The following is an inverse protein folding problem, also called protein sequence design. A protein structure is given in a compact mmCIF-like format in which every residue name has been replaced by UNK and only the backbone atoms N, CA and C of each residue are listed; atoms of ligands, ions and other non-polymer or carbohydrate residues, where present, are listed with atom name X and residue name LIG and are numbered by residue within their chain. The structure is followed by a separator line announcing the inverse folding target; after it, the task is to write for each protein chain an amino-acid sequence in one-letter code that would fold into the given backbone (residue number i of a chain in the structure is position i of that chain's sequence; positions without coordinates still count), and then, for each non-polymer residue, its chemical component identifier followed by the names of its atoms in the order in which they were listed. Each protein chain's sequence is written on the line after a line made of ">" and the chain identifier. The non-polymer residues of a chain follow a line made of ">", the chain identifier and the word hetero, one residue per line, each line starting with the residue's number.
data_IF_208056150674
#
_entry.id   IF_208056150674
#
_cell.length_a   1.000
_cell.length_b   1.000
_cell.length_c   1.000
_cell.angle_alpha   90.00
_cell.angle_beta   90.00
_cell.angle_gamma   90.00
#
_symmetry.space_group_name_H-M   'P 1'
#
loop_
_entity.id
_entity.type
_entity.pdbx_description
1 polymer ?
#
# COMPACT_ATOMS: atom_id res chain seq x y z
N UNK A 1 0.26 -9.89 -39.95
CA UNK A 1 0.95 -9.99 -39.06
C UNK A 1 0.13 -8.79 -38.05
N UNK A 2 -0.27 -8.40 -37.36
CA UNK A 2 -0.86 -7.41 -36.16
C UNK A 2 0.54 -5.96 -35.89
N UNK A 3 -0.14 -4.90 -36.67
CA UNK A 3 1.13 -3.95 -36.74
C UNK A 3 1.81 -3.50 -35.25
N UNK A 4 2.59 -3.18 -34.92
CA UNK A 4 3.04 -2.83 -33.49
C UNK A 4 2.37 -1.55 -32.85
N UNK A 5 1.72 -1.82 -32.28
CA UNK A 5 1.02 -0.25 -31.63
C UNK A 5 1.80 0.51 -31.52
N UNK A 6 1.64 2.27 -31.92
CA UNK A 6 2.92 2.93 -31.21
C UNK A 6 2.84 3.39 -29.75
N UNK A 7 4.31 3.56 -29.93
CA UNK A 7 4.41 4.06 -27.87
C UNK A 7 3.88 5.32 -28.21
N UNK A 8 3.36 5.64 -26.40
CA UNK A 8 3.17 6.82 -26.02
C UNK A 8 3.94 7.64 -25.54
N UNK A 9 4.09 8.82 -25.36
CA UNK A 9 4.82 9.64 -24.81
C UNK A 9 4.95 10.00 -23.40
N UNK A 10 6.06 9.45 -23.05
CA UNK A 10 6.26 9.74 -21.40
C UNK A 10 5.66 11.29 -20.94
N UNK A 11 4.75 11.27 -19.97
CA UNK A 11 4.40 12.63 -19.10
C UNK A 11 5.40 12.85 -18.11
N UNK A 12 4.62 13.82 -17.62
CA UNK A 12 5.84 14.58 -16.57
C UNK A 12 5.50 13.83 -15.24
N UNK A 13 4.30 13.15 -15.04
CA UNK A 13 4.77 12.26 -13.95
C UNK A 13 4.47 10.55 -14.17
N UNK A 14 5.15 9.64 -14.06
CA UNK A 14 5.15 8.15 -14.31
C UNK A 14 5.37 7.35 -13.23
N UNK A 15 4.73 6.26 -13.17
CA UNK A 15 5.51 5.42 -11.99
C UNK A 15 6.55 4.15 -12.92
N UNK A 16 7.22 3.32 -12.39
CA UNK A 16 7.98 2.26 -12.85
C UNK A 16 7.16 1.22 -13.87
N UNK A 17 6.26 0.78 -13.27
CA UNK A 17 5.58 -0.15 -13.94
C UNK A 17 4.81 0.81 -15.43
N UNK A 18 4.49 1.65 -15.78
CA UNK A 18 4.09 2.48 -16.76
C UNK A 18 5.37 2.82 -17.57
N UNK A 19 7.05 3.25 -16.81
CA UNK A 19 7.66 3.01 -18.06
C UNK A 19 8.48 1.46 -17.96
N UNK A 20 8.38 0.94 -17.41
CA UNK A 20 8.52 -0.62 -17.90
C UNK A 20 7.95 -0.99 -19.32
N UNK A 21 6.26 -0.52 -19.36
CA UNK A 21 5.27 -0.86 -20.33
C UNK A 21 5.81 -0.04 -21.51
N UNK A 22 5.81 1.33 -21.34
CA UNK A 22 6.68 1.70 -22.20
C UNK A 22 7.64 1.32 -23.01
N UNK A 23 8.81 0.99 -22.52
CA UNK A 23 10.30 0.52 -22.70
C UNK A 23 9.77 -0.55 -23.57
N UNK A 24 8.90 -1.28 -23.12
CA UNK A 24 8.71 -2.78 -23.86
C UNK A 24 8.38 -2.39 -24.64
N UNK A 25 7.23 -1.26 -25.05
CA UNK A 25 6.36 -0.62 -26.19
C UNK A 25 7.06 -0.30 -27.30
N UNK A 26 8.13 0.35 -26.83
CA UNK A 26 9.35 1.05 -27.35
C UNK A 26 9.78 0.08 -28.33
N UNK A 27 10.94 -0.88 -27.65
CA UNK A 27 11.73 -1.91 -28.35
C UNK A 27 10.96 -2.34 -29.04
N UNK A 28 9.57 -2.97 -28.71
CA UNK A 28 9.04 -3.91 -29.98
C UNK A 28 8.45 -3.63 -31.09
N UNK A 29 8.25 -1.70 -31.03
CA UNK A 29 7.94 -1.17 -31.73
C UNK A 29 9.07 -0.44 -33.17
N UNK A 30 10.47 -0.56 -32.37
CA UNK A 30 11.65 -0.52 -33.34
C UNK A 30 11.62 -1.32 -33.87
N UNK A 31 11.76 -2.32 -33.14
CA UNK A 31 12.09 -3.85 -34.04
C UNK A 31 11.01 -3.97 -35.02
N UNK A 32 9.85 -4.00 -35.17
CA UNK A 32 8.75 -4.26 -36.43
C UNK A 32 9.24 -2.90 -37.18
N UNK A 33 9.80 -1.67 -37.20
CA UNK A 33 9.80 -1.02 -38.10
C UNK A 33 11.20 -0.53 -38.84
N UNK A 34 11.74 -1.13 -38.25
CA UNK A 34 13.39 -1.12 -39.00
C UNK A 34 13.82 -2.53 -38.32
N UNK A 35 14.66 -3.18 -39.41
CA UNK A 35 16.18 -3.90 -39.55
C UNK A 35 16.81 -3.62 -38.67
N UNK A 36 17.54 -2.62 -39.02
CA UNK A 36 18.42 -1.71 -38.20
C UNK A 36 18.36 -1.70 -37.18
N UNK A 37 16.96 -1.00 -36.96
CA UNK A 37 16.94 -0.94 -35.52
C UNK A 37 17.09 -2.27 -34.32
N UNK A 38 16.59 -3.27 -35.26
CA UNK A 38 16.11 -4.56 -34.29
C UNK A 38 18.16 -4.65 -34.30
N UNK A 39 18.61 -4.65 -35.04
CA UNK A 39 20.49 -5.20 -35.22
C UNK A 39 20.99 -4.40 -34.15
N UNK A 40 20.71 -2.98 -33.57
CA UNK A 40 20.86 -2.15 -32.61
C UNK A 40 20.52 -2.50 -31.33
N UNK A 41 19.11 -3.39 -30.87
CA UNK A 41 18.53 -4.11 -29.94
C UNK A 41 19.03 -5.21 -29.49
N UNK A 42 19.44 -6.12 -30.22
CA UNK A 42 19.82 -7.37 -30.03
C UNK A 42 20.65 -7.67 -28.46
N UNK A 43 20.53 -8.47 -27.50
CA UNK A 43 21.12 -8.32 -26.61
C UNK A 43 20.28 -7.87 -25.54
N UNK A 44 19.20 -7.04 -25.67
CA UNK A 44 18.56 -7.01 -24.72
C UNK A 44 18.01 -7.40 -23.72
N UNK A 45 17.42 -8.77 -24.06
CA UNK A 45 16.58 -9.86 -23.40
C UNK A 45 17.64 -10.26 -22.55
N UNK A 46 18.14 -10.80 -21.31
CA UNK A 46 18.85 -11.77 -20.78
C UNK A 46 18.50 -12.96 -21.33
N UNK A 47 17.73 -13.29 -22.24
CA UNK A 47 17.35 -14.61 -22.95
C UNK A 47 18.41 -14.89 -23.84
N UNK A 48 18.66 -13.71 -24.79
CA UNK A 48 19.86 -13.62 -25.63
C UNK A 48 21.50 -13.69 -25.39
N UNK A 49 22.01 -14.65 -26.28
CA UNK A 49 23.02 -15.02 -25.94
C UNK A 49 24.39 -14.00 -26.23
N UNK A 50 23.81 -12.76 -27.22
CA UNK A 50 24.68 -11.94 -27.73
C UNK A 50 24.82 -10.60 -26.81
N UNK A 51 25.71 -10.23 -26.33
CA UNK A 51 25.69 -9.45 -25.50
C UNK A 51 25.48 -7.84 -26.31
N UNK A 52 24.87 -6.93 -25.50
CA UNK A 52 24.17 -5.60 -25.97
C UNK A 52 24.89 -4.86 -26.29
N UNK A 53 24.56 -4.44 -27.48
CA UNK A 53 25.37 -3.48 -28.12
C UNK A 53 25.91 -1.94 -27.61
N UNK A 54 27.14 -1.72 -27.33
CA UNK A 54 27.39 -0.09 -26.55
C UNK A 54 27.97 0.68 -27.57
N UNK A 55 28.18 1.78 -27.35
CA UNK A 55 28.38 2.71 -28.13
C UNK A 55 29.26 3.84 -27.67
N UNK A 56 29.70 4.54 -28.32
CA UNK A 56 30.21 5.90 -27.71
C UNK A 56 29.78 7.51 -27.55
N UNK A 57 30.17 8.30 -27.23
CA UNK A 57 29.17 9.28 -26.79
C UNK A 57 29.80 10.03 -28.34
N UNK A 58 28.41 10.93 -28.61
CA UNK A 58 29.24 11.90 -29.62
C UNK A 58 30.10 13.16 -29.58
N UNK A 59 30.88 13.00 -30.18
CA UNK A 59 32.21 14.50 -29.60
C UNK A 59 32.29 14.63 -31.52
N UNK A 60 32.80 15.77 -31.50
CA UNK A 60 33.14 16.06 -33.14
C UNK A 60 34.94 15.84 -33.26
N UNK A 61 35.02 14.39 -32.47
CA UNK A 61 36.91 14.27 -32.90
C UNK A 61 35.89 12.14 -32.71
N UNK A 62 34.87 11.89 -32.52
CA UNK A 62 34.28 10.47 -32.26
C UNK A 62 32.80 10.69 -33.13
N UNK A 63 32.63 11.26 -34.55
CA UNK A 63 31.23 11.07 -34.88
C UNK A 63 30.54 9.71 -35.32
N UNK A 64 31.45 8.64 -35.58
CA UNK A 64 31.16 7.41 -35.38
C UNK A 64 30.83 6.94 -34.69
N UNK A 65 31.03 6.80 -33.39
CA UNK A 65 31.02 6.41 -31.96
C UNK A 65 31.60 5.22 -31.72
N UNK A 66 33.06 5.02 -32.61
CA UNK A 66 33.32 4.14 -32.45
C UNK A 66 32.97 2.69 -33.62
N UNK A 67 32.02 2.66 -34.18
CA UNK A 67 31.63 1.56 -34.74
C UNK A 67 32.59 1.89 -36.32
N UNK A 68 33.19 0.24 -36.66
CA UNK A 68 33.80 -0.20 -37.50
C UNK A 68 33.05 -0.83 -39.06
N UNK A 69 33.60 -0.63 -39.91
CA UNK A 69 32.89 -1.41 -41.01
C UNK A 69 32.60 -2.83 -40.77
N UNK A 70 31.53 -3.43 -41.45
CA UNK A 70 31.29 -4.62 -41.36
C UNK A 70 32.23 -5.65 -42.43
N UNK A 71 32.68 -6.95 -42.42
CA UNK A 71 33.75 -7.70 -43.40
C UNK A 71 32.85 -7.66 -44.84
N UNK A 72 33.66 -7.42 -45.72
CA UNK A 72 32.81 -7.69 -47.14
C UNK A 72 32.43 -8.47 -47.38
N UNK A 73 32.24 -10.07 -46.62
CA UNK A 73 31.60 -11.14 -46.75
C UNK A 73 30.20 -11.42 -46.67
N UNK A 74 29.65 -10.30 -45.57
CA UNK A 74 28.46 -10.38 -44.97
C UNK A 74 27.47 -9.93 -46.18
N UNK A 75 26.56 -10.56 -46.42
CA UNK A 75 25.19 -10.05 -47.34
C UNK A 75 24.46 -9.00 -46.97
N UNK A 76 24.73 -7.90 -45.75
CA UNK A 76 24.35 -7.03 -45.35
C UNK A 76 25.60 -6.10 -44.79
N UNK A 77 26.40 -5.91 -45.54
CA UNK A 77 27.96 -4.98 -44.97
C UNK A 77 27.18 -3.43 -45.19
N UNK A 78 27.32 -3.00 -43.65
CA UNK A 78 27.09 -1.61 -43.71
C UNK A 78 28.57 -1.13 -42.82
N UNK A 79 28.75 0.10 -43.72
CA UNK A 79 29.71 1.18 -42.93
C UNK A 79 29.50 1.46 -41.48
N UNK A 80 30.53 2.32 -41.13
CA UNK A 80 30.68 2.73 -39.77
C UNK A 80 29.88 3.97 -39.84
N UNK A 81 29.85 4.49 -40.86
CA UNK A 81 29.26 5.88 -40.99
C UNK A 81 27.17 5.44 -40.95
N UNK A 82 26.99 4.53 -41.95
CA UNK A 82 25.60 3.65 -42.22
C UNK A 82 25.20 3.25 -40.80
N UNK A 83 26.24 2.77 -39.90
CA UNK A 83 26.03 2.14 -38.43
C UNK A 83 25.54 3.99 -37.81
N UNK A 84 26.22 5.02 -37.64
CA UNK A 84 26.12 5.87 -36.45
C UNK A 84 24.65 7.03 -37.31
N UNK A 85 24.38 6.46 -38.21
CA UNK A 85 23.07 7.12 -38.96
C UNK A 85 22.29 6.86 -38.22
N UNK A 86 21.99 4.92 -38.77
CA UNK A 86 21.00 3.91 -38.00
C UNK A 86 21.22 4.87 -36.62
N UNK A 87 21.98 4.73 -35.80
CA UNK A 87 21.78 4.89 -34.44
C UNK A 87 21.16 6.47 -34.27
N UNK A 88 22.08 7.31 -34.90
CA UNK A 88 21.00 8.63 -34.68
C UNK A 88 19.67 8.72 -34.74
N UNK A 89 19.16 8.25 -35.81
CA UNK A 89 17.68 7.90 -36.09
C UNK A 89 17.00 7.34 -35.25
N UNK A 90 17.96 5.84 -34.22
CA UNK A 90 17.20 5.47 -33.06
C UNK A 90 16.86 6.18 -32.70
N UNK A 91 18.21 7.08 -32.05
CA UNK A 91 18.27 8.09 -30.72
C UNK A 91 17.09 8.88 -30.61
N UNK A 92 17.06 9.57 -32.66
CA UNK A 92 16.07 10.78 -32.93
C UNK A 92 14.79 10.25 -32.49
N UNK A 93 14.31 8.90 -32.61
CA UNK A 93 13.05 8.44 -32.32
C UNK A 93 12.87 8.30 -31.07
N UNK A 94 13.65 7.67 -29.90
CA UNK A 94 13.44 7.54 -28.66
C UNK A 94 13.17 9.08 -27.77
N UNK A 95 13.73 9.62 -28.50
CA UNK A 95 14.21 11.07 -27.75
C UNK A 95 12.63 11.77 -28.06
N UNK A 96 11.96 11.51 -28.98
CA UNK A 96 10.54 12.10 -29.12
C UNK A 96 9.44 11.43 -28.18
N UNK A 97 9.64 10.24 -27.73
CA UNK A 97 8.95 9.87 -26.54
C UNK A 97 9.82 10.05 -25.01
N UNK A 98 11.24 10.06 -25.18
CA UNK A 98 11.10 10.31 -23.70
C UNK A 98 10.65 11.93 -22.99
N UNK A 99 11.43 12.40 -21.89
CA UNK A 99 11.03 13.81 -21.63
C UNK A 99 12.07 14.62 -22.12
N UNK A 100 11.18 15.70 -22.86
CA UNK A 100 11.93 16.80 -23.90
C UNK A 100 13.75 17.13 -22.97
N UNK A 101 13.79 17.23 -21.66
CA UNK A 101 14.67 17.84 -21.03
C UNK A 101 15.94 16.79 -21.21
N UNK A 102 15.67 15.47 -21.80
CA UNK A 102 16.83 14.52 -21.71
C UNK A 102 17.67 14.28 -22.95
N UNK A 103 16.59 15.10 -23.99
CA UNK A 103 16.75 14.99 -25.62
C UNK A 103 18.28 15.11 -25.90
N UNK A 104 18.93 16.16 -25.34
CA UNK A 104 20.15 15.94 -25.28
C UNK A 104 21.35 15.13 -25.04
N UNK A 105 20.09 14.57 -24.08
CA UNK A 105 21.42 13.74 -23.28
C UNK A 105 21.45 12.50 -23.32
N UNK A 106 20.05 12.02 -23.82
CA UNK A 106 19.89 10.48 -24.99
C UNK A 106 20.31 10.26 -26.26
N UNK A 107 20.54 11.38 -27.35
CA UNK A 107 21.03 11.72 -28.31
C UNK A 107 22.73 11.97 -28.18
N UNK A 108 23.38 12.37 -27.36
CA UNK A 108 24.98 13.02 -27.32
C UNK A 108 25.27 12.04 -26.44
N UNK A 109 25.21 12.22 -25.29
CA UNK A 109 25.74 11.11 -24.27
C UNK A 109 25.66 9.95 -23.54
N UNK A 110 24.54 9.33 -24.25
CA UNK A 110 24.19 7.77 -23.94
C UNK A 110 25.23 7.10 -24.55
N UNK A 111 25.26 5.93 -24.47
CA UNK A 111 26.53 4.94 -24.42
C UNK A 111 25.78 3.65 -24.61
N UNK A 112 24.49 3.27 -24.54
CA UNK A 112 23.66 1.75 -24.76
C UNK A 112 22.27 2.52 -24.21
N UNK A 113 21.32 1.33 -24.70
CA UNK A 113 19.97 1.47 -24.62
C UNK A 113 19.73 1.88 -22.82
N UNK A 114 20.39 0.81 -22.16
CA UNK A 114 20.00 0.69 -20.48
C UNK A 114 20.67 2.09 -20.05
N UNK A 115 21.81 2.67 -20.94
CA UNK A 115 21.75 3.80 -20.14
C UNK A 115 20.53 4.71 -20.42
N UNK A 116 20.12 5.03 -21.40
CA UNK A 116 19.24 5.93 -21.52
C UNK A 116 17.84 5.31 -20.67
N UNK A 117 17.06 4.14 -20.30
CA UNK A 117 16.56 3.42 -19.32
C UNK A 117 16.96 4.38 -17.95
N UNK A 118 18.00 4.08 -17.44
CA UNK A 118 18.89 4.40 -16.53
C UNK A 118 18.51 6.00 -16.39
N UNK A 119 18.78 7.17 -17.57
CA UNK A 119 18.65 8.10 -17.60
C UNK A 119 17.37 8.84 -17.11
N UNK A 120 16.36 7.91 -17.74
CA UNK A 120 15.20 7.98 -17.80
C UNK A 120 14.56 7.87 -16.49
N UNK A 121 14.50 6.94 -15.78
CA UNK A 121 14.31 6.07 -14.29
C UNK A 121 14.96 7.64 -13.25
N UNK A 122 16.52 8.05 -13.30
CA UNK A 122 16.76 9.25 -12.91
C UNK A 122 15.94 10.69 -12.68
N UNK A 123 14.84 10.51 -13.81
CA UNK A 123 15.00 11.65 -14.06
C UNK A 123 13.16 11.80 -13.22
N UNK A 124 12.29 10.57 -13.21
CA UNK A 124 11.47 10.81 -12.76
C UNK A 124 11.90 9.64 -11.18
N UNK A 125 12.81 10.43 -10.74
CA UNK A 125 13.18 9.40 -9.34
C UNK A 125 13.13 8.23 -8.88
N UNK A 126 12.75 7.21 -9.99
CA UNK A 126 12.62 5.81 -10.06
C UNK A 126 14.17 5.13 -9.51
N UNK A 127 14.79 5.74 -8.45
CA UNK A 127 15.95 5.35 -7.97
C UNK A 127 15.53 4.35 -6.89
N UNK A 128 15.95 3.49 -6.77
CA UNK A 128 15.88 2.37 -5.85
C UNK A 128 16.71 2.80 -4.93
N UNK A 129 15.92 2.62 -3.67
CA UNK A 129 17.03 3.04 -2.36
C UNK A 129 16.03 2.47 -0.89
N UNK A 130 16.72 2.11 0.53
CA UNK A 130 16.70 1.73 1.11
C UNK A 130 15.05 3.29 1.53
N UNK A 131 15.07 4.06 1.76
CA UNK A 131 13.96 5.18 1.99
C UNK A 131 12.79 4.99 1.19
N UNK A 132 12.91 4.33 -0.20
CA UNK A 132 12.10 4.03 -0.98
C UNK A 132 11.30 3.12 -0.27
N UNK A 133 12.43 1.86 -0.64
CA UNK A 133 11.72 0.50 0.42
C UNK A 133 11.01 0.69 1.50
N UNK A 134 11.07 1.60 2.99
CA UNK A 134 10.60 1.88 4.29
C UNK A 134 9.07 2.47 3.77
N UNK A 135 8.86 2.98 2.76
CA UNK A 135 7.72 3.59 2.65
C UNK A 135 6.46 2.41 2.59
N UNK A 136 7.21 0.89 2.24
CA UNK A 136 6.37 -0.12 2.68
C UNK A 136 5.78 -0.16 4.11
N UNK A 137 6.07 0.20 4.60
CA UNK A 137 5.46 0.60 6.22
C UNK A 137 4.29 1.72 6.64
N UNK A 138 4.08 2.63 5.59
CA UNK A 138 2.79 3.78 4.77
C UNK A 138 2.13 3.52 4.32
N UNK A 139 1.73 1.96 3.82
CA UNK A 139 0.80 1.08 3.31
C UNK A 139 -0.35 0.66 4.11
N UNK A 140 -1.35 1.65 4.03
CA UNK A 140 -2.26 0.98 4.30
C UNK A 140 -3.71 1.10 4.17
N UNK A 141 -4.47 0.35 4.84
CA UNK A 141 -5.59 -0.11 3.98
C UNK A 141 -6.81 1.30 3.86
N UNK A 142 -7.45 1.65 2.87
CA UNK A 142 -7.93 2.74 2.22
C UNK A 142 -9.37 2.84 2.89
N UNK A 143 -10.31 3.65 3.38
CA UNK A 143 -11.60 3.21 3.25
C UNK A 143 -12.62 3.55 1.94
N UNK A 144 -13.10 2.57 1.54
CA UNK A 144 -13.70 1.82 0.24
C UNK A 144 -12.38 1.55 -0.59
N UNK A 145 -11.64 1.05 -0.35
CA UNK A 145 -10.76 0.02 -1.50
C UNK A 145 -10.79 -1.52 -1.28
N UNK A 146 -11.03 -1.78 -2.34
CA UNK A 146 -10.99 -3.27 -2.78
C UNK A 146 -10.03 -3.86 -1.63
N UNK A 147 -9.91 -5.14 -0.89
CA UNK A 147 -9.19 -5.93 -1.01
C UNK A 147 -7.56 -6.30 -1.43
N UNK A 148 -8.27 -6.48 -3.04
CA UNK A 148 -7.55 -6.78 -4.03
C UNK A 148 -6.31 -5.39 -4.54
N UNK A 149 -6.96 -4.26 -4.33
CA UNK A 149 -6.40 -3.43 -5.24
C UNK A 149 -5.23 -2.98 -3.55
N UNK A 150 -5.08 -3.13 -2.61
CA UNK A 150 -4.44 -2.87 -1.04
C UNK A 150 -3.49 -4.34 -2.11
N UNK A 151 -3.87 -5.26 -2.24
CA UNK A 151 -2.71 -6.24 -2.31
C UNK A 151 -2.47 -6.36 -3.52
N UNK A 152 -2.54 -5.69 -5.19
CA UNK A 152 -1.43 -5.13 -5.58
C UNK A 152 -0.99 -4.09 -5.25
N UNK A 153 -1.06 -3.16 -4.42
CA UNK A 153 0.12 -2.43 -3.76
C UNK A 153 0.71 -2.43 -2.89
N UNK A 154 0.67 -3.94 -2.48
CA UNK A 154 1.84 -4.38 -1.57
C UNK A 154 3.09 -5.06 -2.66
N UNK A 155 2.21 -5.88 -3.46
CA UNK A 155 2.95 -6.47 -4.00
C UNK A 155 3.96 -5.87 -5.36
N UNK A 156 2.90 -4.64 -5.98
CA UNK A 156 4.11 -3.41 -6.71
C UNK A 156 5.05 -3.05 -6.21
N UNK A 157 4.30 -2.29 -4.56
CA UNK A 157 5.93 -2.36 -4.29
C UNK A 157 7.12 -2.68 -3.79
N UNK A 158 6.80 -4.18 -3.95
CA UNK A 158 7.97 -4.82 -3.21
C UNK A 158 8.49 -5.35 -4.63
N UNK A 159 8.00 -5.37 -5.84
CA UNK A 159 8.44 -5.58 -6.95
C UNK A 159 9.22 -4.43 -7.37
N UNK A 160 8.51 -3.50 -7.27
CA UNK A 160 9.28 -1.95 -7.48
C UNK A 160 10.73 -1.67 -7.04
N UNK A 161 10.75 -2.76 -5.32
CA UNK A 161 12.03 -2.13 -4.76
C UNK A 161 13.09 -3.93 -4.48
N UNK A 162 12.58 -4.74 -5.27
CA UNK A 162 13.89 -6.05 -5.60
C UNK A 162 15.13 -5.59 -6.38
N UNK A 163 16.35 -5.64 -5.42
CA UNK A 163 17.70 -5.62 -6.29
C UNK A 163 17.64 -5.44 -7.52
N UNK A 164 18.20 -4.57 -7.96
CA UNK A 164 18.53 -4.58 -9.51
C UNK A 164 20.61 -4.95 -9.69
N UNK A 165 20.45 -5.60 -10.66
CA UNK A 165 21.94 -5.00 -10.86
C UNK A 165 22.82 -3.74 -11.43
N UNK A 166 21.69 -2.86 -12.42
CA UNK A 166 21.71 -1.70 -12.30
C UNK A 166 21.70 -1.13 -10.75
N UNK A 167 21.31 -0.76 -10.05
CA UNK A 167 21.28 -0.40 -9.16
C UNK A 167 22.85 0.19 -8.02
N UNK A 168 22.71 1.38 -7.61
CA UNK A 168 24.04 1.57 -6.90
C UNK A 168 23.49 0.93 -5.18
N UNK A 169 22.78 -0.09 -4.97
CA UNK A 169 22.77 -0.53 -4.13
C UNK A 169 23.46 -2.07 -3.73
N UNK A 170 24.10 -2.06 -2.55
CA UNK A 170 24.89 -3.23 -2.23
C UNK A 170 24.51 -4.23 -1.34
N UNK A 171 23.98 -5.54 -1.49
CA UNK A 171 23.52 -6.25 0.05
C UNK A 171 25.26 -7.13 -0.15
N UNK A 172 25.36 -7.18 1.73
CA UNK A 172 26.49 -8.17 2.49
C UNK A 172 27.58 -7.49 1.23
N UNK A 173 27.92 -5.97 1.06
CA UNK A 173 29.07 -5.62 0.43
C UNK A 173 29.30 -5.71 -0.91
N UNK A 174 28.77 -6.52 -1.24
CA UNK A 174 28.45 -6.84 -2.77
C UNK A 174 27.60 -6.32 -3.92
N UNK A 175 27.96 -5.84 -5.14
CA UNK A 175 26.56 -5.42 -6.21
C UNK A 175 26.06 -6.59 -6.78
N UNK A 176 24.80 -6.46 -7.08
CA UNK A 176 24.22 -7.79 -7.20
C UNK A 176 24.06 -8.11 -8.32
N UNK A 177 24.68 -9.17 -8.98
CA UNK A 177 25.42 -9.54 -10.16
C UNK A 177 23.79 -9.96 -11.41
N UNK A 178 22.89 -10.02 -10.84
CA UNK A 178 21.33 -10.20 -11.71
C UNK A 178 20.33 -9.28 -10.83
N UNK A 179 19.22 -9.38 -11.30
CA UNK A 179 17.96 -8.93 -11.18
C UNK A 179 17.39 -9.83 -10.35
N UNK A 180 17.33 -9.64 -9.28
CA UNK A 180 16.41 -9.99 -8.16
C UNK A 180 14.84 -10.19 -8.87
N UNK A 181 14.34 -11.65 -8.99
CA UNK A 181 12.96 -12.02 -9.06
C UNK A 181 12.58 -11.75 -7.20
N UNK A 182 10.82 -12.11 -7.18
CA UNK A 182 10.20 -11.84 -6.26
C UNK A 182 10.15 -13.55 -5.96
N UNK A 183 10.55 -13.99 -4.25
CA UNK A 183 11.34 -15.71 -4.43
C UNK A 183 9.82 -16.07 -4.03
N UNK A 184 9.34 -17.58 -3.55
CA UNK A 184 8.34 -18.02 -3.62
C UNK A 184 7.86 -17.34 -1.80
N UNK A 185 8.72 -17.14 -0.69
CA UNK A 185 8.84 -16.45 0.40
C UNK A 185 8.11 -15.49 0.09
N UNK A 186 8.45 -14.36 -0.12
CA UNK A 186 8.43 -13.04 -0.51
C UNK A 186 6.89 -12.68 -0.69
N UNK A 187 6.35 -13.75 -1.29
CA UNK A 187 5.10 -13.48 -2.39
C UNK A 187 3.95 -14.16 -1.12
N UNK A 188 4.44 -15.43 -0.50
CA UNK A 188 3.94 -15.32 0.37
C UNK A 188 3.84 -14.35 2.09
N UNK A 189 4.85 -14.01 2.09
CA UNK A 189 4.94 -12.52 3.23
C UNK A 189 3.95 -11.08 3.00
N UNK A 190 3.95 -11.37 1.37
CA UNK A 190 2.85 -10.12 1.01
C UNK A 190 1.45 -10.04 0.94
N UNK A 191 1.23 -11.64 0.84
CA UNK A 191 -0.30 -12.03 1.09
C UNK A 191 -0.49 -11.90 2.70
N UNK A 192 0.25 -12.53 3.44
CA UNK A 192 0.70 -12.62 5.13
C UNK A 192 0.22 -10.66 5.63
N UNK A 193 1.02 -9.80 4.87
CA UNK A 193 1.38 -8.82 5.38
C UNK A 193 0.01 -7.96 5.29
N UNK A 194 -0.39 -8.21 4.13
CA UNK A 194 -2.23 -7.74 3.09
C UNK A 194 -3.34 -8.30 3.98
N UNK A 195 -3.35 -9.14 4.36
CA UNK A 195 -4.29 -9.50 5.85
C UNK A 195 -4.19 -8.96 6.48
N UNK A 196 -2.63 -9.13 7.00
CA UNK A 196 -2.47 -7.99 8.41
C UNK A 196 -3.13 -6.45 8.28
N UNK A 197 -3.09 -5.91 7.15
CA UNK A 197 -3.09 -4.35 7.03
C UNK A 197 -4.81 -4.50 7.38
N UNK A 198 -5.49 -5.60 6.23
CA UNK A 198 -6.74 -5.37 6.56
C UNK A 198 -7.33 -5.19 8.16
N UNK A 199 -7.18 -6.24 8.64
CA UNK A 199 -8.08 -6.79 9.94
C UNK A 199 -6.62 -7.65 10.86
N UNK A 200 -6.02 -7.07 11.98
CA UNK A 200 -5.29 -7.99 12.99
C UNK A 200 -5.44 -9.21 13.27
N UNK A 201 -6.68 -9.88 13.23
CA UNK A 201 -7.44 -10.92 13.43
C UNK A 201 -7.64 -11.88 12.06
N UNK A 202 -7.41 -11.04 10.59
CA UNK A 202 -7.55 -12.17 9.85
C UNK A 202 -7.08 -13.24 10.06
N UNK A 203 -5.51 -13.43 9.91
CA UNK A 203 -4.27 -14.38 9.72
C UNK A 203 -4.89 -15.52 10.61
N UNK A 204 -5.53 -15.15 11.54
CA UNK A 204 -5.66 -16.16 12.63
C UNK A 204 -6.83 -16.92 12.12
N UNK A 205 -7.83 -15.99 11.86
CA UNK A 205 -8.98 -16.95 11.48
C UNK A 205 -8.87 -17.48 9.89
N UNK A 206 -8.03 -16.80 8.85
CA UNK A 206 -7.66 -17.60 7.82
C UNK A 206 -6.81 -19.25 7.79
N UNK A 207 -5.80 -18.88 9.05
CA UNK A 207 -5.36 -20.06 10.01
C UNK A 207 -6.67 -20.94 10.33
N UNK A 208 -7.47 -20.92 10.69
CA UNK A 208 -8.74 -21.76 11.05
C UNK A 208 -9.49 -21.95 10.17
N UNK A 209 -9.42 -21.08 9.28
CA UNK A 209 -10.86 -21.56 8.45
C UNK A 209 -9.96 -22.83 6.93
N UNK A 210 -8.87 -22.32 6.47
CA UNK A 210 -8.47 -22.81 5.68
C UNK A 210 -6.92 -24.11 6.12
N UNK A 211 -7.47 -24.38 7.16
CA UNK A 211 -6.37 -25.34 8.08
C UNK A 211 -5.66 -26.22 7.37
N UNK A 212 -6.70 -26.92 6.60
CA UNK A 212 -6.30 -27.88 5.71
C UNK A 212 -5.41 -27.86 3.98
N UNK A 213 -5.91 -26.44 3.39
CA UNK A 213 -5.27 -26.33 2.45
C UNK A 213 -4.08 -25.95 2.45
N UNK A 214 -3.91 -24.76 3.49
CA UNK A 214 -2.82 -24.29 4.35
C UNK A 214 -1.35 -25.75 4.38
N UNK A 215 -1.90 -26.65 4.74
CA UNK A 215 -0.87 -28.50 4.39
C UNK A 215 -0.39 -28.02 3.08
N UNK A 216 -1.14 -27.94 1.97
CA UNK A 216 -0.53 -28.31 0.88
C UNK A 216 -0.72 -27.27 -0.14
N UNK A 217 -1.40 -25.66 0.40
CA UNK A 217 -0.80 -25.11 -0.93
C UNK A 217 -0.10 -24.04 -0.12
N UNK A 218 0.23 -23.17 -1.39
CA UNK A 218 0.91 -21.42 -0.25
C UNK A 218 0.07 -20.24 -0.11
N UNK A 219 0.16 -19.61 1.01
CA UNK A 219 -0.83 -18.57 0.85
C UNK A 219 -0.61 -17.93 0.04
N UNK A 220 0.45 -17.69 -1.12
CA UNK A 220 0.35 -17.08 -3.12
C UNK A 220 -0.89 -17.79 -3.44
N UNK A 221 -1.22 -19.43 -3.09
CA UNK A 221 -1.70 -19.77 -4.22
C UNK A 221 -3.20 -19.90 -3.73
N UNK A 222 -3.49 -19.63 -1.97
CA UNK A 222 -4.44 -19.82 -1.61
C UNK A 222 -5.26 -17.93 -1.64
N UNK A 223 -4.44 -17.23 -2.06
CA UNK A 223 -4.78 -15.49 -2.20
C UNK A 223 -6.25 -15.52 -3.01
N UNK A 224 -6.62 -16.02 -4.09
CA UNK A 224 -8.37 -15.65 -4.68
C UNK A 224 -9.11 -15.85 -3.46
N UNK A 225 -8.82 -17.40 -3.05
CA UNK A 225 -9.96 -18.19 -2.35
C UNK A 225 -10.05 -17.46 -1.37
N UNK A 226 -9.00 -16.57 -0.76
CA UNK A 226 -9.38 -15.57 0.87
C UNK A 226 -10.15 -14.18 0.63
N UNK A 227 -9.42 -14.29 -0.47
CA UNK A 227 -9.69 -12.47 -1.49
C UNK A 227 -11.44 -12.64 -1.37
N UNK A 228 -11.94 -13.93 -2.39
CA UNK A 228 -13.63 -14.24 -2.24
C UNK A 228 -14.26 -14.05 -1.06
N UNK A 229 -13.62 -14.51 0.84
CA UNK A 229 -14.19 -14.64 1.77
C UNK A 229 -14.33 -13.46 2.31
N UNK A 230 -13.19 -12.65 1.73
CA UNK A 230 -13.12 -11.69 2.66
C UNK A 230 -14.36 -10.94 3.99
N UNK A 231 -15.55 -10.70 2.50
CA UNK A 231 -16.32 -9.91 3.45
C UNK A 231 -16.88 -10.63 4.65
N UNK A 232 -16.91 -11.91 4.65
CA UNK A 232 -17.80 -13.10 5.47
C UNK A 232 -16.74 -12.93 6.72
N UNK A 233 -15.46 -12.77 6.53
CA UNK A 233 -14.44 -13.10 7.75
C UNK A 233 -14.36 -11.67 8.46
N UNK A 234 -14.51 -10.73 7.45
CA UNK A 234 -14.43 -9.39 8.41
C UNK A 234 -16.31 -8.96 9.32
N UNK A 235 -16.89 -9.82 8.59
CA UNK A 235 -18.27 -9.81 9.41
C UNK A 235 -18.21 -10.84 10.25
N UNK A 236 -17.80 -12.01 10.58
CA UNK A 236 -17.19 -12.59 11.17
C UNK A 236 -16.91 -12.27 12.44
N UNK A 237 -15.64 -11.49 11.97
CA UNK A 237 -14.78 -10.61 13.14
C UNK A 237 -15.30 -9.72 14.11
N UNK A 238 -16.28 -8.92 13.41
CA UNK A 238 -17.18 -7.62 13.73
C UNK A 238 -18.06 -8.40 14.72
N UNK A 239 -18.70 -9.90 14.46
CA UNK A 239 -19.43 -10.52 15.21
C UNK A 239 -18.97 -11.27 16.34
N UNK A 240 -17.67 -11.75 16.73
CA UNK A 240 -16.51 -12.15 17.27
C UNK A 240 -16.50 -11.16 18.57
N UNK A 241 -16.14 -10.07 18.28
CA UNK A 241 -15.55 -8.04 18.99
C UNK A 241 -16.76 -7.92 19.31
N UNK A 242 -18.18 -7.98 19.13
CA UNK A 242 -19.47 -7.43 19.53
C UNK A 242 -19.89 -8.42 20.24
N UNK A 243 -19.51 -9.74 20.53
CA UNK A 243 -19.81 -10.94 21.04
C UNK A 243 -18.86 -10.91 22.21
N UNK A 244 -17.60 -10.71 22.43
CA UNK A 244 -16.49 -10.25 23.10
C UNK A 244 -16.78 -9.01 24.11
N UNK A 245 -17.03 -7.97 23.70
CA UNK A 245 -17.99 -6.59 24.05
C UNK A 245 -18.72 -6.89 24.92
N UNK A 246 -19.64 -7.65 24.97
CA UNK A 246 -21.39 -8.14 25.43
C UNK A 246 -20.88 -8.42 26.36
N UNK A 247 -19.60 -10.28 26.26
CA UNK A 247 -19.54 -11.12 27.72
C UNK A 247 -19.35 -10.10 28.70
N UNK A 248 -17.92 -8.86 28.25
CA UNK A 248 -17.10 -8.32 29.38
C UNK A 248 -18.25 -7.73 29.73
N UNK A 249 -19.42 -7.07 29.38
CA UNK A 249 -20.48 -6.13 29.85
C UNK A 249 -21.06 -7.56 31.07
N UNK A 250 -22.04 -8.46 30.67
CA UNK A 250 -22.22 -9.30 31.01
C UNK A 250 -21.36 -9.74 32.89
N UNK A 251 -20.25 -10.06 32.27
CA UNK A 251 -19.25 -10.66 33.74
C UNK A 251 -18.74 -9.24 34.29
N UNK A 252 -18.98 -8.24 34.46
CA UNK A 252 -18.98 -6.59 34.70
C UNK A 252 -20.60 -6.47 35.73
N UNK A 253 -21.67 -7.18 35.01
CA UNK A 253 -22.93 -7.13 35.89
C UNK A 253 -23.02 -8.17 36.57
N UNK A 254 -22.21 -9.57 36.04
CA UNK A 254 -22.77 -10.20 37.06
C UNK A 254 -21.26 -10.51 37.67
N UNK A 255 -21.05 -9.81 39.13
CA UNK A 255 -20.05 -10.11 40.21
C UNK A 255 -21.45 -10.25 41.51
N UNK A 256 -21.71 -11.38 41.40
CA UNK A 256 -22.69 -11.93 42.85
C UNK A 256 -21.86 -10.57 43.93
N UNK A 257 -23.47 -9.56 44.01
CA UNK A 257 -23.48 -9.32 44.99
C UNK A 257 -23.67 -9.51 46.18
N UNK A 258 -22.39 -10.95 46.85
CA UNK A 258 -22.45 -11.98 47.52
C UNK A 258 -21.44 -13.12 48.14
N UNK A 259 -20.59 -12.73 47.90
CA UNK A 259 -19.42 -13.91 48.76
C UNK A 259 -17.82 -12.86 49.14
N UNK A 260 -17.75 -12.12 49.98
CA UNK A 260 -16.18 -11.56 50.24
C UNK A 260 -15.55 -13.15 50.05
N UNK A 261 -14.24 -13.05 49.81
CA UNK A 261 -13.08 -13.97 50.23
C UNK A 261 -13.02 -14.33 51.73
N UNK A 262 -13.04 -15.71 52.54
CA UNK A 262 -12.48 -15.24 54.11
C UNK A 262 -11.44 -14.27 54.00
N UNK A 263 -11.75 -13.79 55.66
CA UNK A 263 -10.69 -13.20 55.40
C UNK A 263 -9.47 -14.18 56.35
N UNK A 264 -8.23 -14.14 56.23
CA UNK A 264 -7.49 -15.08 56.78
C UNK A 264 -7.56 -14.62 58.19
N UNK A 265 -7.18 -15.33 59.20
CA UNK A 265 -7.26 -15.37 60.82
C UNK A 265 -5.74 -14.02 61.22
N UNK A 266 -6.24 -13.58 61.88
CA UNK A 266 -5.42 -12.50 62.38
C UNK A 266 -3.50 -12.95 63.27
N UNK A 267 -2.52 -12.51 62.15
CA UNK A 267 -1.59 -12.64 62.54
C UNK A 267 -1.09 -12.23 63.81
N UNK A 268 -0.31 -12.42 64.63
CA UNK A 268 0.39 -11.47 65.73
C UNK A 268 1.32 -10.46 65.27
N UNK A 269 0.83 -8.87 65.59
CA UNK A 269 1.21 -7.78 65.29
C UNK A 269 3.01 -7.56 65.18
N UNK A 270 3.42 -7.54 63.86
CA UNK A 270 4.81 -6.79 64.15
C UNK A 270 4.38 -5.05 63.92
N UNK A 271 5.08 -4.38 64.91
CA UNK A 271 5.16 -2.89 64.56
C UNK A 271 5.58 -2.41 63.72
N UNK A 272 4.83 -2.31 62.49
CA UNK A 272 4.81 -1.16 60.93
C UNK A 272 4.86 0.46 61.75
N UNK A 273 6.25 0.77 61.90
CA UNK A 273 6.39 1.90 61.82
C UNK A 273 5.06 3.03 61.03
N UNK A 274 4.84 3.53 61.37
CA UNK A 274 3.29 4.59 61.10
C UNK A 274 3.84 5.60 60.12
N UNK A 275 3.67 4.68 58.18
CA UNK A 275 3.70 5.58 56.97
C UNK A 275 2.09 6.17 57.22
N UNK A 276 2.07 7.20 57.86
CA UNK A 276 0.85 8.07 57.81
C UNK A 276 -0.06 7.85 56.13
N UNK A 277 -0.47 7.16 55.78
CA UNK A 277 -1.79 7.09 54.49
C UNK A 277 -2.10 8.27 54.78
N UNK A 278 -1.63 9.32 53.67
CA UNK A 278 -2.65 11.09 53.33
C UNK A 278 -3.41 10.20 52.45
N UNK A 279 -4.77 10.48 52.64
CA UNK A 279 -5.77 10.32 51.52
C UNK A 279 -5.76 11.64 50.66
N UNK A 280 -5.13 11.61 49.57
CA UNK A 280 -5.24 12.78 49.05
C UNK A 280 -6.00 13.12 48.37
N UNK A 281 -6.79 13.81 49.07
CA UNK A 281 -8.09 14.61 48.51
C UNK A 281 -8.54 15.30 47.38
N UNK A 282 -7.50 14.81 46.34
CA UNK A 282 -7.71 15.16 44.99
C UNK A 282 -9.12 15.59 44.43
N UNK A 283 -10.28 15.56 44.77
CA UNK A 283 -11.69 15.44 44.22
C UNK A 283 -11.05 17.43 43.52
N UNK A 284 -11.20 16.58 42.14
CA UNK A 284 -11.20 17.85 41.09
C UNK A 284 -12.57 17.95 39.95
N UNK A 285 -13.38 19.29 40.35
CA UNK A 285 -14.80 19.26 39.50
C UNK A 285 -14.44 19.25 38.05
N UNK A 286 -14.89 18.46 37.34
CA UNK A 286 -14.41 18.46 35.76
C UNK A 286 -14.70 19.87 34.90
N UNK A 287 -15.76 20.43 35.68
CA UNK A 287 -17.10 21.50 35.10
C UNK A 287 -15.85 22.79 34.94
N UNK A 288 -15.44 22.95 36.91
CA UNK A 288 -14.70 23.84 37.02
C UNK A 288 -13.45 23.61 36.24
N UNK A 289 -12.53 22.57 35.95
CA UNK A 289 -11.82 22.67 35.54
C UNK A 289 -12.20 23.25 33.77
N UNK A 290 -12.46 22.65 33.36
CA UNK A 290 -12.99 22.91 31.86
C UNK A 290 -13.31 24.43 31.70
N UNK A 291 -14.00 25.12 32.75
CA UNK A 291 -14.36 26.44 32.60
C UNK A 291 -13.07 27.29 33.07
N UNK A 292 -11.92 26.63 33.50
CA UNK A 292 -10.92 26.90 33.78
C UNK A 292 -10.89 27.93 35.05
N UNK A 293 -11.77 27.30 35.86
CA UNK A 293 -11.81 28.02 37.93
C UNK A 293 -11.41 26.80 38.40
N UNK A 294 -11.47 27.64 39.91
CA UNK A 294 -10.91 26.72 41.13
C UNK A 294 -11.63 25.33 41.49
N UNK A 295 -10.60 24.64 40.70
CA UNK A 295 -11.67 22.75 40.65
C UNK A 295 -11.44 21.79 41.72
N UNK A 296 -9.79 22.63 42.57
CA UNK A 296 -9.36 21.43 43.35
C UNK A 296 -10.59 21.57 44.52
N UNK A 297 -10.25 20.15 45.68
CA UNK A 297 -11.15 20.51 46.37
C UNK A 297 -12.82 20.18 46.75
N UNK A 298 -13.31 19.58 45.91
CA UNK A 298 -14.58 19.08 45.67
C UNK A 298 -14.85 18.85 44.83
N UNK A 299 -15.88 17.55 44.55
CA UNK A 299 -15.96 16.88 43.64
C UNK A 299 -17.59 17.44 42.37
N UNK A 300 -18.13 16.91 40.91
CA UNK A 300 -18.84 17.76 39.94
C UNK A 300 -20.62 17.94 41.44
N UNK A 301 -20.59 17.08 42.12
CA UNK A 301 -22.05 16.89 42.56
C UNK A 301 -21.68 17.48 43.66
N UNK A 302 -20.75 17.87 44.18
CA UNK A 302 -20.56 19.30 45.09
C UNK A 302 -20.44 20.54 44.65
N UNK A 303 -20.17 20.78 43.68
CA UNK A 303 -19.64 22.20 42.90
C UNK A 303 -21.37 23.31 43.51
N UNK A 304 -20.57 24.48 43.95
CA UNK A 304 -21.52 25.40 43.70
C UNK A 304 -21.80 26.47 43.05
N UNK A 305 -21.58 25.92 41.77
CA UNK A 305 -21.79 26.90 40.26
C UNK A 305 -22.58 25.94 39.44
N UNK A 306 -23.51 24.71 40.32
CA UNK A 306 -24.73 24.09 39.36
C UNK A 306 -25.70 23.70 40.27
N UNK A 307 -26.53 24.06 40.10
CA UNK A 307 -27.82 23.93 40.43
C UNK A 307 -27.76 22.53 40.82
N UNK A 308 -29.09 22.31 42.08
CA UNK A 308 -29.44 20.74 41.93
C UNK A 308 -30.11 19.89 41.02
N UNK A 309 -30.56 20.82 39.84
CA UNK A 309 -31.69 20.17 38.37
C UNK A 309 -30.17 20.21 37.67
N UNK A 310 -29.25 21.17 36.88
CA UNK A 310 -28.15 20.61 36.56
C UNK A 310 -27.43 19.66 36.62
N UNK A 311 -27.15 19.39 38.15
CA UNK A 311 -26.37 18.18 38.48
C UNK A 311 -26.81 16.90 38.16
N UNK A 312 -28.39 16.92 38.53
CA UNK A 312 -29.01 15.46 37.86
C UNK A 312 -29.26 15.76 36.38
N UNK A 313 -29.15 16.54 35.93
CA UNK A 313 -29.18 16.31 34.35
C UNK A 313 -28.00 16.04 33.74
N UNK A 314 -26.77 16.44 34.18
CA UNK A 314 -25.41 16.05 33.46
C UNK A 314 -25.04 14.18 34.35
N UNK A 315 -25.59 14.17 35.20
CA UNK A 315 -25.51 12.89 35.92
C UNK A 315 -26.55 11.76 35.22
N UNK A 316 -27.72 12.28 34.74
CA UNK A 316 -28.46 11.57 33.82
C UNK A 316 -27.67 11.53 32.38
N UNK A 317 -27.05 12.58 31.86
CA UNK A 317 -26.70 12.78 30.59
C UNK A 317 -25.22 11.63 30.33
N UNK A 318 -24.54 11.70 31.49
CA UNK A 318 -23.49 10.31 31.75
C UNK A 318 -24.05 9.06 31.92
N UNK A 319 -24.76 8.67 32.22
CA UNK A 319 -25.65 7.88 32.56
C UNK A 319 -26.41 7.36 30.71
N UNK A 320 -26.57 8.22 30.19
CA UNK A 320 -27.14 8.22 28.42
C UNK A 320 -26.38 7.79 27.37
N UNK A 321 -24.93 8.13 27.40
CA UNK A 321 -24.13 7.59 26.81
C UNK A 321 -23.65 5.81 26.13
N UNK A 322 -25.41 5.13 26.62
CA UNK A 322 -25.09 3.99 26.32
C UNK A 322 -26.98 2.67 26.36
N UNK A 323 -27.78 3.84 25.30
CA UNK A 323 -28.85 2.77 25.23
C UNK A 323 -29.01 3.52 23.62
N UNK A 324 -29.13 2.41 23.04
CA UNK A 324 -29.65 1.91 21.44
C UNK A 324 -31.11 2.85 21.46
N UNK A 325 -31.04 3.88 19.98
CA UNK A 325 -32.13 4.20 19.25
C UNK A 325 -32.72 2.97 18.26
N UNK A 326 -33.56 2.56 18.87
CA UNK A 326 -34.49 1.71 18.19
C UNK A 326 -35.77 1.56 18.60
N UNK A 327 -36.55 2.62 17.99
CA UNK A 327 -37.96 2.47 17.98
C UNK A 327 -39.06 2.00 16.93
N UNK A 328 -39.75 0.73 17.17
CA UNK A 328 -40.44 0.30 16.54
C UNK A 328 -41.73 1.32 16.25
N UNK A 329 -42.33 1.31 15.30
CA UNK A 329 -43.46 1.96 14.69
C UNK A 329 -44.43 0.92 13.97
N UNK A 330 -45.39 1.19 14.69
CA UNK A 330 -46.83 0.23 14.47
C UNK A 330 -47.63 0.69 14.02
N UNK A 331 -47.80 0.40 12.43
CA UNK A 331 -49.10 1.05 12.07
C UNK A 331 -49.68 -0.39 10.89
N UNK A 332 -51.18 -0.79 11.04
CA UNK A 332 -52.09 -1.39 11.09
C UNK A 332 -53.09 -0.36 11.30
N UNK A 333 -54.37 -0.38 9.93
CA UNK A 333 -55.83 0.23 9.65
C UNK A 333 -55.58 1.79 9.46
N UNK A 334 -55.68 2.03 8.25
CA UNK A 334 -56.71 2.67 7.75
C UNK A 334 -57.03 2.62 6.19
N UNK A 335 -57.80 1.37 5.89
CA UNK A 335 -58.13 1.47 4.00
C UNK A 335 -59.47 1.66 4.36
N UNK A 336 -59.85 3.02 3.99
CA UNK A 336 -61.07 3.70 3.34
C UNK A 336 -60.77 4.17 1.94
N UNK A 337 -60.87 3.65 0.47
CA UNK A 337 -62.03 3.91 -0.89
C UNK A 337 -62.48 5.63 -0.49
N UNK A 338 -62.06 5.75 -1.91
CA UNK A 338 -62.91 6.81 -2.41
C UNK A 338 -61.71 7.09 -4.03
N UNK A 339 -62.71 6.03 -4.91
CA UNK A 339 -62.24 7.04 -5.99
C UNK A 339 -62.89 8.27 -6.30
N UNK A 340 -62.92 8.61 -7.32
CA UNK A 340 -63.58 9.08 -8.07
C UNK A 340 -62.11 10.18 -10.03
N UNK A 341 -62.53 9.82 -10.61
CA UNK A 341 -61.84 9.98 -11.88
C UNK A 341 -62.03 11.53 -12.28
N UNK A 342 -61.12 11.74 -13.56
CA UNK A 342 -60.81 12.65 -14.78
C UNK A 342 -60.98 13.83 -14.94
N UNK A 343 -59.87 14.32 -15.60
CA UNK A 343 -59.78 15.36 -16.66
C UNK A 343 -60.41 16.56 -16.44
N UNK A 344 -59.84 17.50 -16.04
CA UNK A 344 -59.72 18.69 -17.38
C UNK A 344 -58.96 20.17 -17.51
N UNK A 345 -58.14 19.88 -18.32
CA UNK A 345 -58.08 21.47 -19.01
C UNK A 345 -57.47 22.40 -18.33
N UNK A 346 -56.32 22.85 -18.19
CA UNK A 346 -56.11 24.38 -18.85
C UNK A 346 -54.84 24.06 -19.18
#
# INVERSE_FOLDING_TARGET
>A
MAKAPKPWKLQEEETLSSFDSWRNRLVYYMQQQDKRFAKLLVGLDPADEQAPIVWQKETSENPTRNFTDDDEDTPDSLTAAQKAKSLNDMLGFISEYSPPLLAHDIKKASTSFENICQKIRKYYGFKQSEAQFMKFAEIAWETGERPEKLYQRVVAHLQDNLLRQDSQLVHDGETPVRNEIMSPTVERLAVLKWMELIHPGLPALVKRTFAYDLQRMTLKDMQPQIADAIDGFLEELKQEAIGSARARVFQRNFLPTGTRPPRPPPTPRQPISARQYQPTNNKSCFICRAANRRSQGHSFMECNYLSKVEKNDIAKSCRVSSVDEGTEIDAEDALETLEINDDTAA
#
